data_IF_522446087434
#
_entry.id   IF_522446087434
#
_cell.length_a   1.000
_cell.length_b   1.000
_cell.length_c   1.000
_cell.angle_alpha   90.00
_cell.angle_beta   90.00
_cell.angle_gamma   90.00
#
_symmetry.space_group_name_H-M   'P 1'
#
loop_
_entity.id
_entity.type
_entity.pdbx_description
1 polymer ?
#
# COMPACT_ATOMS: atom_id res chain seq x y z
N UNK A 1 10.96 -13.09 0.82
CA UNK A 1 9.54 -13.10 1.52
C UNK A 1 9.83 -14.30 2.28
N UNK A 2 9.41 -14.45 3.81
CA UNK A 2 9.38 -16.00 4.78
C UNK A 2 7.57 -16.45 4.21
N UNK A 3 7.35 -17.78 4.91
CA UNK A 3 6.43 -17.97 4.88
C UNK A 3 5.37 -17.40 5.79
N UNK A 4 5.51 -16.93 6.97
CA UNK A 4 4.72 -15.89 7.65
C UNK A 4 4.06 -14.73 7.21
N UNK A 5 5.07 -14.11 6.50
CA UNK A 5 4.75 -12.46 5.51
C UNK A 5 3.78 -13.30 4.80
N UNK A 6 3.91 -13.92 4.01
CA UNK A 6 2.95 -14.20 2.89
C UNK A 6 1.47 -14.61 3.16
N UNK A 7 1.76 -15.53 4.39
CA UNK A 7 0.91 -16.36 5.22
C UNK A 7 -0.50 -15.00 5.97
N UNK A 8 0.28 -14.29 6.30
CA UNK A 8 -0.30 -12.65 6.61
C UNK A 8 -1.14 -12.03 5.03
N UNK A 9 -0.04 -11.75 4.45
CA UNK A 9 -0.71 -11.12 3.03
C UNK A 9 -1.84 -11.42 2.45
N UNK A 10 -1.99 -13.00 2.01
CA UNK A 10 -3.46 -13.84 1.56
C UNK A 10 -4.40 -13.73 2.52
N UNK A 11 -4.33 -13.64 4.11
CA UNK A 11 -5.05 -14.03 4.89
C UNK A 11 -5.96 -12.99 6.02
N UNK A 12 -4.95 -11.72 5.75
CA UNK A 12 -4.83 -10.70 6.68
C UNK A 12 -6.87 -10.31 5.93
N UNK A 13 -7.93 -9.75 7.13
CA UNK A 13 -9.25 -9.02 6.46
C UNK A 13 -8.99 -7.46 6.70
N UNK A 14 -9.75 -6.86 5.60
CA UNK A 14 -9.91 -5.45 5.89
C UNK A 14 -10.02 -5.24 7.30
N UNK A 15 -10.99 -5.72 7.67
CA UNK A 15 -11.68 -5.51 9.32
C UNK A 15 -10.73 -6.02 10.88
N UNK A 16 -9.63 -6.71 9.66
CA UNK A 16 -8.19 -7.03 11.00
C UNK A 16 -7.03 -5.84 11.12
N UNK A 17 -7.24 -4.56 10.11
CA UNK A 17 -6.77 -3.99 10.58
C UNK A 17 -7.09 -2.80 11.59
N UNK A 18 -6.57 -2.06 12.10
CA UNK A 18 -6.99 -1.02 13.41
C UNK A 18 -6.71 0.42 12.26
N UNK A 19 -7.65 0.17 11.00
CA UNK A 19 -6.98 1.61 10.14
C UNK A 19 -7.30 2.92 11.02
N UNK A 20 -8.11 3.24 12.18
CA UNK A 20 -7.78 4.24 12.30
C UNK A 20 -7.06 4.92 13.58
N UNK A 21 -5.76 4.45 13.23
CA UNK A 21 -4.70 4.50 14.12
C UNK A 21 -3.73 4.17 13.42
N UNK A 22 -4.01 4.18 11.87
CA UNK A 22 -2.60 4.34 11.02
C UNK A 22 -2.56 5.86 10.41
N UNK A 23 -1.68 5.95 10.32
CA UNK A 23 -1.17 7.51 9.83
C UNK A 23 -0.92 7.23 8.19
N UNK A 24 -1.84 8.62 7.92
CA UNK A 24 -1.66 8.60 6.09
C UNK A 24 -1.06 10.28 6.00
N UNK A 25 -0.93 10.60 5.31
CA UNK A 25 -0.77 12.27 4.68
C UNK A 25 -1.22 13.06 4.89
N UNK A 26 -2.94 12.95 4.88
CA UNK A 26 -3.31 13.76 5.52
C UNK A 26 -4.58 12.93 6.63
N UNK A 27 -3.87 12.49 7.85
CA UNK A 27 -4.57 12.08 8.75
C UNK A 27 -4.47 10.76 8.95
N UNK A 28 -5.69 9.89 9.34
CA UNK A 28 -6.12 8.50 9.29
C UNK A 28 -6.72 7.97 8.21
N UNK A 29 -6.22 6.48 8.14
CA UNK A 29 -6.75 5.50 7.16
C UNK A 29 -8.12 5.03 7.68
N UNK A 30 -9.19 5.52 8.84
CA UNK A 30 -10.29 5.07 9.08
C UNK A 30 -11.02 4.83 7.68
N UNK A 31 -10.78 5.33 6.88
CA UNK A 31 -11.99 5.77 5.51
C UNK A 31 -11.33 4.73 4.32
N UNK A 32 -10.42 4.21 4.74
CA UNK A 32 -9.59 3.38 3.60
C UNK A 32 -10.74 2.03 2.79
N UNK A 33 -11.23 0.94 4.59
CA UNK A 33 -12.08 0.07 4.17
C UNK A 33 -13.38 0.32 2.64
N UNK A 34 -14.14 1.35 2.79
CA UNK A 34 -15.01 2.38 1.94
C UNK A 34 -14.20 2.44 1.01
N UNK A 35 -13.18 2.78 0.66
CA UNK A 35 -12.73 3.04 -0.92
C UNK A 35 -12.31 1.92 -1.28
N UNK A 36 -11.76 1.32 -0.36
CA UNK A 36 -11.22 -0.05 -0.74
C UNK A 36 -12.30 -1.47 -1.37
N UNK A 37 -13.17 -1.06 -0.95
CA UNK A 37 -14.92 -2.02 -1.20
C UNK A 37 -15.55 -1.19 -2.25
N UNK A 38 -15.06 0.30 -2.58
CA UNK A 38 -15.77 0.80 -4.29
C UNK A 38 -14.68 0.36 -5.31
N UNK A 39 -13.62 0.24 -4.84
CA UNK A 39 -12.73 -0.34 -5.99
C UNK A 39 -12.76 -2.16 -6.12
N UNK A 40 -12.78 -2.82 -5.22
CA UNK A 40 -13.70 -3.98 -5.60
C UNK A 40 -14.57 -4.40 -5.90
N UNK A 41 -15.91 -3.34 -5.89
CA UNK A 41 -16.91 -3.52 -6.63
C UNK A 41 -17.06 -3.36 -7.79
N UNK A 42 -15.94 -2.74 -8.59
CA UNK A 42 -15.39 -2.53 -10.08
C UNK A 42 -16.52 -1.94 -10.90
N UNK A 43 -18.03 -0.93 -10.23
CA UNK A 43 -19.40 -0.73 -10.71
C UNK A 43 -19.25 0.43 -11.20
N UNK A 44 -18.23 1.43 -11.10
CA UNK A 44 -18.48 2.99 -11.75
C UNK A 44 -17.74 3.24 -11.19
N UNK A 45 -16.71 4.26 -12.83
CA UNK A 45 -15.56 4.66 -12.87
C UNK A 45 -15.27 5.84 -12.25
N UNK A 46 -16.57 6.47 -12.05
CA UNK A 46 -16.33 8.16 -11.24
C UNK A 46 -15.85 7.82 -9.98
N UNK A 47 -16.77 6.97 -9.09
CA UNK A 47 -16.28 6.36 -7.88
C UNK A 47 -15.19 5.39 -7.47
N UNK A 48 -14.74 5.16 -8.37
CA UNK A 48 -13.30 4.56 -8.58
C UNK A 48 -12.36 5.43 -8.63
N UNK A 49 -12.35 6.11 -9.39
CA UNK A 49 -11.30 7.77 -9.58
C UNK A 49 -11.02 8.32 -8.33
N UNK A 50 -12.65 8.82 -7.39
CA UNK A 50 -12.76 9.48 -6.33
C UNK A 50 -12.04 8.51 -5.15
N UNK A 51 -12.40 7.31 -4.77
CA UNK A 51 -11.62 6.88 -4.35
C UNK A 51 -10.31 6.09 -4.44
N UNK A 52 -10.04 6.17 -5.59
CA UNK A 52 -8.56 5.29 -6.19
C UNK A 52 -7.29 7.07 -5.79
N UNK A 53 -7.80 8.24 -5.70
CA UNK A 53 -7.26 9.29 -5.63
C UNK A 53 -7.06 9.12 -3.97
N UNK A 54 -8.41 9.26 -3.25
CA UNK A 54 -8.35 9.68 -2.09
C UNK A 54 -7.07 8.32 -1.19
N UNK A 55 -7.06 6.81 -2.08
CA UNK A 55 -6.18 5.95 -1.52
C UNK A 55 -4.79 6.27 -1.87
N UNK A 56 -4.43 7.06 -3.13
CA UNK A 56 -3.36 7.25 -3.64
C UNK A 56 -2.41 8.08 -2.88
N UNK A 57 -3.13 9.36 -2.71
CA UNK A 57 -2.84 10.77 -1.99
C UNK A 57 -2.87 10.57 -0.27
N UNK A 58 -2.88 9.38 0.32
CA UNK A 58 -2.87 9.14 1.75
C UNK A 58 -1.88 8.26 1.64
N UNK A 59 -1.43 7.38 0.58
CA UNK A 59 -0.55 6.14 0.95
C UNK A 59 1.18 6.87 0.43
N UNK A 60 0.95 7.51 -0.51
CA UNK A 60 2.41 8.25 -0.87
C UNK A 60 2.06 9.85 -0.95
N UNK A 61 2.80 10.61 -0.49
CA UNK A 61 3.46 11.77 -0.70
C UNK A 61 4.60 12.35 -0.41
N UNK A 62 5.07 13.29 -1.87
CA UNK A 62 6.69 13.49 -1.89
C UNK A 62 7.12 12.70 -1.59
N UNK A 63 7.27 11.36 -2.70
CA UNK A 63 8.09 10.02 -2.53
C UNK A 63 8.20 9.45 -0.87
N UNK A 64 7.17 9.43 -0.40
CA UNK A 64 7.91 8.93 1.40
C UNK A 64 6.22 7.94 1.53
N UNK A 65 6.34 7.11 1.83
CA UNK A 65 5.43 5.88 2.46
C UNK A 65 5.17 6.06 3.73
N UNK A 66 3.43 6.26 4.12
CA UNK A 66 3.24 5.91 5.26
C UNK A 66 2.73 4.95 5.94
N UNK A 67 2.32 4.83 7.24
CA UNK A 67 2.29 3.77 7.82
C UNK A 67 1.21 2.89 7.34
N UNK A 68 0.30 3.23 6.92
CA UNK A 68 -1.16 2.82 6.33
C UNK A 68 -0.82 2.17 4.90
N UNK A 69 0.00 2.46 4.20
CA UNK A 69 0.93 1.96 2.81
C UNK A 69 0.90 0.53 2.86
N UNK A 70 1.91 0.15 3.45
CA UNK A 70 1.80 -1.55 2.62
C UNK A 70 0.38 -2.71 3.39
N UNK A 71 -0.19 -1.99 4.75
CA UNK A 71 -1.71 -2.21 4.78
C UNK A 71 -2.56 -2.27 3.47
N UNK A 72 -2.51 -1.29 2.97
CA UNK A 72 -3.40 -0.71 2.02
C UNK A 72 -3.10 -1.50 0.99
N UNK A 73 -1.80 -1.61 0.18
CA UNK A 73 -1.20 -2.85 -0.59
C UNK A 73 -1.45 -3.66 -0.92
N UNK A 74 -1.64 -4.95 0.47
CA UNK A 74 -2.34 -5.77 0.41
C UNK A 74 -3.59 -5.89 -0.20
N UNK A 75 -4.65 -5.19 0.02
CA UNK A 75 -6.03 -5.18 -0.39
C UNK A 75 -5.88 -4.56 -1.53
N UNK A 76 -5.06 -3.40 -2.37
CA UNK A 76 -5.19 -3.37 -3.94
C UNK A 76 -4.48 -4.62 -4.72
N UNK A 77 -3.62 -5.10 -4.29
CA UNK A 77 -3.36 -6.23 -4.73
C UNK A 77 -3.83 -7.04 -5.39
N UNK A 78 -4.98 -7.08 -3.92
CA UNK A 78 -6.20 -8.40 -4.19
C UNK A 78 -7.13 -8.10 -5.20
N UNK A 79 -7.10 -6.86 -5.04
CA UNK A 79 -7.95 -6.02 -5.96
C UNK A 79 -7.92 -5.92 -7.56
N UNK A 80 -6.29 -5.68 -7.77
CA UNK A 80 -6.18 -5.97 -8.90
C UNK A 80 -5.94 -7.19 -9.51
N UNK A 81 -5.48 -8.02 -8.83
CA UNK A 81 -5.50 -9.91 -9.39
C UNK A 81 -7.56 -9.91 -9.22
N UNK A 82 -7.93 -9.59 -9.02
CA UNK A 82 -9.55 -9.54 -9.38
C UNK A 82 -10.04 -8.98 -10.54
N UNK A 83 -9.19 -8.05 -10.61
CA UNK A 83 -9.77 -6.79 -11.97
C UNK A 83 -9.17 -7.26 -13.32
N UNK A 84 -7.60 -7.97 -12.74
CA UNK A 84 -7.04 -9.05 -13.81
C UNK A 84 -7.73 -10.48 -14.62
N UNK A 85 -8.56 -10.84 -13.38
CA UNK A 85 -9.15 -11.70 -13.99
C UNK A 85 -10.65 -11.87 -14.44
N UNK A 86 -10.99 -10.34 -14.04
CA UNK A 86 -12.35 -9.98 -14.98
C UNK A 86 -12.69 -8.48 -16.14
N UNK A 87 -10.73 -8.59 -15.86
CA UNK A 87 -10.97 -7.55 -17.21
C UNK A 87 -11.14 -7.65 -19.01
N UNK A 88 -11.47 -9.11 -19.43
CA UNK A 88 -11.63 -10.16 -20.40
C UNK A 88 -13.35 -9.67 -21.09
N UNK A 89 -13.99 -9.28 -20.20
CA UNK A 89 -15.78 -8.85 -20.13
C UNK A 89 -16.76 -7.77 -19.09
N UNK A 90 -15.32 -7.23 -18.13
CA UNK A 90 -16.16 -5.85 -17.60
C UNK A 90 -15.06 -4.80 -17.77
N UNK A 91 -15.25 -3.94 -18.45
CA UNK A 91 -14.48 -2.55 -18.77
C UNK A 91 -14.25 -1.66 -17.76
N UNK A 92 -14.81 -1.39 -16.64
CA UNK A 92 -14.41 -1.15 -15.54
C UNK A 92 -13.02 -1.66 -14.61
N UNK A 93 -13.40 -3.10 -14.69
CA UNK A 93 -12.01 -3.94 -14.47
C UNK A 93 -10.60 -3.71 -15.28
N UNK A 94 -10.66 -3.62 -16.51
CA UNK A 94 -10.11 -3.37 -17.67
C UNK A 94 -9.61 -2.21 -17.36
N UNK A 95 -9.93 -0.52 -16.82
CA UNK A 95 -9.94 0.50 -16.49
C UNK A 95 -8.60 0.68 -14.87
N UNK A 96 -9.28 0.00 -14.29
CA UNK A 96 -8.62 -0.26 -13.11
C UNK A 96 -7.43 -0.93 -12.90
N UNK A 97 -7.18 -2.09 -13.77
CA UNK A 97 -6.14 -2.84 -14.04
C UNK A 97 -5.24 -1.87 -14.54
N UNK A 98 -5.34 -0.90 -15.13
CA UNK A 98 -4.42 0.20 -15.70
C UNK A 98 -4.07 1.37 -14.71
N UNK A 99 -5.27 1.54 -14.17
CA UNK A 99 -4.96 2.57 -12.83
C UNK A 99 -4.38 2.07 -11.71
N UNK A 100 -4.57 0.67 -10.60
CA UNK A 100 -3.51 0.45 -10.19
C UNK A 100 -2.09 -0.68 -10.70
N UNK A 101 -1.63 -0.20 -11.97
CA UNK A 101 -0.64 -0.51 -12.68
C UNK A 101 -0.01 0.77 -13.00
N UNK A 102 -0.25 1.96 -12.63
CA UNK A 102 -0.28 3.23 -12.77
C UNK A 102 0.84 3.76 -11.08
N UNK A 103 -0.50 3.15 -10.51
CA UNK A 103 -0.04 3.34 -8.72
C UNK A 103 1.04 2.80 -8.48
N UNK A 104 1.29 1.51 -8.64
CA UNK A 104 2.15 0.45 -8.18
C UNK A 104 3.46 0.52 -8.84
N UNK A 105 3.92 1.26 -10.15
CA UNK A 105 4.62 2.03 -10.67
C UNK A 105 5.37 3.20 -9.48
N UNK A 106 4.38 4.24 -9.22
CA UNK A 106 5.09 5.40 -8.22
C UNK A 106 5.62 4.82 -6.80
N UNK A 107 4.45 3.35 -6.50
CA UNK A 107 5.18 3.09 -4.81
C UNK A 107 6.69 1.99 -5.46
N UNK A 108 6.41 1.72 -6.23
CA UNK A 108 7.61 0.74 -6.36
C UNK A 108 8.99 2.05 -6.82
N UNK A 109 8.93 3.06 -7.59
CA UNK A 109 9.74 4.24 -7.78
C UNK A 109 10.04 4.62 -6.48
N UNK A 110 9.20 5.37 -5.54
CA UNK A 110 9.55 5.20 -3.96
C UNK A 110 10.10 4.44 -3.27
N UNK A 111 9.91 3.18 -3.41
CA UNK A 111 10.39 1.77 -2.74
C UNK A 111 12.02 1.54 -3.40
N UNK A 112 12.72 1.97 -4.31
CA UNK A 112 13.47 1.96 -5.11
C UNK A 112 14.19 2.85 -4.50
N UNK A 113 13.90 4.46 -4.53
CA UNK A 113 14.68 5.74 -3.86
C UNK A 113 14.91 4.99 -2.50
N UNK A 114 13.74 4.67 -2.17
CA UNK A 114 14.31 4.72 -0.22
C UNK A 114 14.95 4.27 0.21
N UNK A 115 15.18 2.32 -0.71
CA UNK A 115 16.28 1.45 -0.32
C UNK A 115 17.59 2.11 -1.03
N UNK A 116 18.00 3.37 -1.67
CA UNK A 116 19.33 3.85 -1.48
C UNK A 116 19.80 4.58 -0.67
N UNK A 117 18.95 4.73 0.33
CA UNK A 117 18.95 5.79 1.77
C UNK A 117 19.67 4.73 3.16
N UNK A 118 20.43 5.51 3.72
CA UNK A 118 20.77 4.67 4.98
C UNK A 118 19.60 4.19 5.81
N UNK A 119 19.30 2.65 6.58
CA UNK A 119 18.36 2.80 6.83
C UNK A 119 18.96 1.00 8.04
N UNK A 120 17.91 1.16 8.83
CA UNK A 120 18.32 -0.62 9.48
C UNK A 120 17.44 -1.22 9.04
N UNK A 121 17.72 -2.51 10.01
CA UNK A 121 17.28 -3.82 9.22
C UNK A 121 15.38 -3.48 9.19
N UNK A 122 14.51 -3.99 8.54
CA UNK A 122 13.15 -3.76 9.05
C UNK A 122 12.62 -4.81 9.99
N UNK A 123 11.59 -4.63 10.68
CA UNK A 123 10.79 -5.96 11.75
C UNK A 123 10.59 -6.90 11.41
N UNK A 124 10.91 -8.27 11.93
CA UNK A 124 10.44 -9.68 11.99
C UNK A 124 9.52 -9.74 10.91
N UNK A 125 8.44 -9.73 11.55
CA UNK A 125 7.09 -9.97 10.77
C UNK A 125 6.19 -8.78 10.41
N UNK A 126 5.69 -9.09 9.42
CA UNK A 126 4.66 -8.06 8.52
C UNK A 126 3.74 -7.08 9.55
N UNK A 127 3.02 -8.19 10.33
CA UNK A 127 2.13 -7.64 11.53
C UNK A 127 2.60 -7.07 12.86
N UNK A 128 4.17 -7.32 12.94
CA UNK A 128 4.89 -6.07 14.12
C UNK A 128 4.65 -4.67 14.08
N UNK A 129 4.46 -4.55 12.13
CA UNK A 129 3.96 -3.11 12.61
C UNK A 129 2.75 -2.92 13.41
N UNK A 130 1.76 -3.74 13.77
CA UNK A 130 0.74 -3.39 14.08
C UNK A 130 0.38 -3.66 15.61
N UNK A 131 1.75 -3.74 16.18
CA UNK A 131 2.23 -3.69 17.78
C UNK A 131 1.91 -2.55 18.51
N UNK A 132 1.03 -2.36 19.65
CA UNK A 132 0.57 -1.09 20.25
C UNK A 132 1.77 -0.25 20.37
N UNK A 133 3.14 -0.34 20.63
CA UNK A 133 3.88 0.51 20.78
C UNK A 133 4.06 1.74 19.62
N UNK A 134 3.39 1.29 18.41
CA UNK A 134 3.97 1.81 16.91
C UNK A 134 2.39 2.25 16.71
N UNK A 135 1.17 1.71 16.94
CA UNK A 135 -0.34 2.42 16.78
C UNK A 135 -0.19 3.96 17.43
N UNK A 136 -0.76 4.43 16.90
CA UNK A 136 -1.20 5.76 17.26
C UNK A 136 -2.29 5.21 18.22
N UNK A 137 -2.86 6.80 18.97
CA UNK A 137 -3.88 6.48 19.97
C UNK A 137 -5.56 5.98 18.94
N UNK A 138 -5.77 5.36 19.86
CA UNK A 138 -7.43 4.93 20.01
C UNK A 138 -8.37 6.15 19.35
N UNK A 139 -8.44 7.72 20.15
CA UNK A 139 -9.28 8.58 19.91
C UNK A 139 -8.21 9.27 18.96
N UNK A 140 -8.97 9.60 17.94
CA UNK A 140 -8.59 10.72 16.78
C UNK A 140 -8.38 12.42 17.22
N UNK A 141 -7.12 12.58 17.84
CA UNK A 141 -6.87 14.58 17.95
C UNK A 141 -6.26 14.74 17.06
N UNK A 142 -6.56 15.89 16.51
CA UNK A 142 -5.77 16.49 15.43
C UNK A 142 -4.76 17.62 16.35
N UNK A 143 -4.87 17.99 17.09
CA UNK A 143 -4.18 18.53 17.79
C UNK A 143 -3.14 17.58 18.36
N UNK A 144 -3.70 17.05 18.85
CA UNK A 144 -2.39 15.75 19.81
C UNK A 144 -1.44 15.04 18.67
N UNK A 145 -2.29 14.96 17.38
CA UNK A 145 -1.59 14.33 16.57
C UNK A 145 -0.70 15.48 15.43
N UNK A 146 -0.95 16.19 15.30
CA UNK A 146 -0.03 17.45 14.79
C UNK A 146 1.31 17.05 15.84
N UNK A 147 1.19 17.64 17.17
CA UNK A 147 2.04 17.99 18.31
C UNK A 147 3.16 16.25 18.27
N UNK A 148 2.81 15.25 18.18
CA UNK A 148 3.45 14.09 17.96
C UNK A 148 4.49 14.27 16.55
N UNK A 149 3.51 14.89 15.63
CA UNK A 149 4.65 15.07 14.23
C UNK A 149 6.16 16.21 14.40
N UNK A 150 5.59 17.23 15.05
CA UNK A 150 6.54 17.84 15.55
C UNK A 150 7.72 17.29 16.85
N UNK A 151 7.68 15.98 17.29
CA UNK A 151 8.66 15.24 17.77
C UNK A 151 10.06 15.09 16.87
N UNK A 152 11.62 15.02 17.68
CA UNK A 152 11.96 14.89 16.89
C UNK A 152 12.35 13.22 15.82
N UNK A 153 11.66 12.29 16.79
CA UNK A 153 11.46 10.49 16.51
C UNK A 153 9.96 10.87 16.43
N UNK A 154 9.12 10.63 14.77
CA UNK A 154 8.11 10.53 14.74
C UNK A 154 7.38 8.68 15.23
N UNK A 155 8.67 7.86 13.95
CA UNK A 155 8.40 6.57 14.01
C UNK A 155 9.85 6.27 14.43
N UNK A 156 10.15 5.07 14.41
CA UNK A 156 11.62 4.20 14.89
C UNK A 156 12.27 3.86 13.65
N UNK A 157 13.37 3.78 13.35
CA UNK A 157 14.19 3.65 12.03
C UNK A 157 13.29 2.33 11.25
N UNK A 158 12.78 1.36 12.22
CA UNK A 158 13.16 0.14 11.69
C UNK A 158 11.49 -0.24 11.74
N UNK A 159 10.55 0.57 12.09
CA UNK A 159 9.14 0.69 11.80
C UNK A 159 9.10 1.43 10.61
N UNK A 160 9.85 2.79 10.04
CA UNK A 160 9.88 3.55 9.08
C UNK A 160 10.39 2.46 7.74
N UNK A 161 11.08 2.07 8.11
CA UNK A 161 11.76 1.27 6.74
C UNK A 161 10.98 0.04 6.51
N UNK A 162 10.36 -0.38 7.20
CA UNK A 162 9.39 -1.98 7.53
C UNK A 162 8.47 -1.31 6.34
N UNK A 163 7.77 -0.05 6.19
CA UNK A 163 6.88 0.13 5.14
C UNK A 163 7.34 0.22 3.60
N UNK A 164 8.61 0.15 3.65
CA UNK A 164 8.75 0.49 2.02
C UNK A 164 9.78 -1.36 1.85
N UNK A 165 10.21 -2.18 3.13
CA UNK A 165 10.26 -3.37 2.62
C UNK A 165 9.39 -4.37 2.85
N UNK A 166 7.94 -4.01 3.51
CA UNK A 166 6.95 -4.92 3.16
C UNK A 166 5.89 -4.21 2.13
N UNK A 167 5.92 -3.02 1.73
CA UNK A 167 5.66 -2.47 0.47
C UNK A 167 5.83 -3.35 -0.84
N UNK A 168 7.07 -3.32 -1.03
CA UNK A 168 7.80 -3.87 -1.91
C UNK A 168 7.59 -5.77 -1.80
N UNK A 169 7.36 -6.50 -0.75
CA UNK A 169 7.00 -8.21 -0.61
C UNK A 169 5.58 -8.04 -1.23
N UNK A 170 4.96 -7.22 -0.82
CA UNK A 170 3.49 -6.92 -1.41
C UNK A 170 3.69 -6.81 -2.72
N UNK A 171 4.34 -5.96 -3.42
CA UNK A 171 4.50 -5.91 -4.81
C UNK A 171 5.33 -7.10 -5.54
N UNK A 172 5.69 -7.59 -5.08
CA UNK A 172 6.90 -8.69 -5.82
C UNK A 172 5.18 -9.61 -6.01
N UNK A 173 4.35 -9.84 -5.58
CA UNK A 173 3.31 -10.78 -5.68
C UNK A 173 2.76 -9.90 -6.90
N UNK A 174 2.62 -9.19 -7.22
CA UNK A 174 2.42 -8.56 -8.75
C UNK A 174 2.87 -9.62 -9.95
N UNK A 175 3.88 -9.16 -9.97
CA UNK A 175 4.52 -9.99 -11.07
C UNK A 175 4.23 -11.06 -11.83
N UNK A 176 3.65 -12.33 -11.63
CA UNK A 176 2.80 -13.33 -11.78
C UNK A 176 2.01 -12.87 -12.62
N UNK A 177 0.71 -11.30 -12.30
CA UNK A 177 -0.27 -10.93 -12.73
C UNK A 177 -0.04 -10.08 -14.41
N UNK A 178 0.96 -9.91 -14.27
CA UNK A 178 1.71 -8.74 -15.74
C UNK A 178 1.45 -9.10 -16.53
N UNK A 179 0.36 -8.29 -17.48
CA UNK A 179 0.85 -8.82 -19.07
C UNK A 179 1.75 -8.07 -19.51
N UNK A 180 2.83 -9.00 -20.48
CA UNK A 180 3.73 -8.58 -21.06
C UNK A 180 3.37 -7.64 -22.04
N UNK A 181 2.10 -7.42 -22.79
CA UNK A 181 1.82 -6.63 -23.61
C UNK A 181 1.36 -5.37 -23.65
N UNK A 182 1.02 -5.60 -22.21
CA UNK A 182 0.87 -3.91 -21.56
C UNK A 182 1.92 -2.93 -21.20
N UNK A 183 2.33 -2.15 -22.01
CA UNK A 183 3.64 -1.16 -21.08
C UNK A 183 3.17 -0.81 -19.98
N UNK A 184 2.46 -0.50 -19.19
CA UNK A 184 2.80 0.39 -17.51
C UNK A 184 2.91 -0.83 -16.92
N UNK A 185 2.29 -2.43 -17.18
CA UNK A 185 2.70 -3.51 -16.75
C UNK A 185 3.83 -4.26 -17.18
N UNK A 186 4.74 -3.83 -18.10
CA UNK A 186 5.74 -4.07 -18.60
C UNK A 186 6.81 -3.27 -17.60
N UNK A 187 6.46 -2.06 -17.58
CA UNK A 187 7.06 -1.44 -17.21
C UNK A 187 7.28 -1.41 -15.39
N UNK A 188 6.30 -1.74 -14.89
CA UNK A 188 6.28 -2.63 -13.55
C UNK A 188 7.19 -3.46 -13.19
N UNK A 189 7.22 -4.35 -14.18
CA UNK A 189 7.88 -5.80 -14.30
C UNK A 189 9.03 -5.13 -13.97
N UNK A 190 9.74 -4.63 -15.08
CA UNK A 190 10.83 -4.10 -15.12
C UNK A 190 11.43 -3.78 -13.75
N UNK A 191 11.03 -3.08 -13.45
CA UNK A 191 11.05 -1.99 -12.00
C UNK A 191 11.19 -3.41 -10.93
N UNK A 192 9.98 -3.70 -10.53
CA UNK A 192 10.22 -4.46 -9.94
C UNK A 192 11.41 -5.49 -10.03
N UNK A 193 11.59 -5.97 -11.16
CA UNK A 193 12.77 -6.83 -11.17
C UNK A 193 14.04 -6.12 -10.77
N UNK A 194 14.26 -4.75 -11.02
CA UNK A 194 15.51 -3.98 -11.04
C UNK A 194 15.58 -4.06 -9.44
N UNK A 195 14.56 -3.91 -8.34
CA UNK A 195 14.89 -3.35 -6.78
C UNK A 195 14.65 -5.03 -6.25
N UNK A 196 14.31 -5.96 -6.76
CA UNK A 196 14.20 -7.62 -6.50
C UNK A 196 16.28 -7.62 -6.45
N UNK A 197 16.50 -7.32 -7.29
CA UNK A 197 18.33 -7.81 -7.59
C UNK A 197 18.85 -7.21 -6.82
#
# INVERSE_FOLDING_TARGET
MNATTQTYIETVKVSDIPWHRLTTTYGRATDFPAHLEVLWDMKDVDAIDAAGEELAQNIEHQSTLWHATPFALIFLLRIFKKAVEEQGHNEIARYLVKELAELFIIIAECIRDGLMLEHVDQLSNFEDMLNEEYLWPEEYDEDEDVLRYEEEEVFPDDLFFSFYYYSLQVLLLCKPLLDKNNKYEVTLLELLTEIEN
#
